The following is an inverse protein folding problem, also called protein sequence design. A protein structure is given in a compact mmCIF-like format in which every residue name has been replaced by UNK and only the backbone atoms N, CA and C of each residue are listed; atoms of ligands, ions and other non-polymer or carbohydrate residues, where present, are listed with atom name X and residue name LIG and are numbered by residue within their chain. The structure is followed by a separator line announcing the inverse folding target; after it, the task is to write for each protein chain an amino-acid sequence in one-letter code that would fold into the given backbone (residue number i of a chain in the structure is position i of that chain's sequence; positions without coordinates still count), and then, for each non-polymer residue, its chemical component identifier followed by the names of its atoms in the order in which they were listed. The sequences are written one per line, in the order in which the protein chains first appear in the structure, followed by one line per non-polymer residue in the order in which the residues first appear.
data_IF_953450331031
#
_entry.id   IF_953450331031
#
_cell.length_a   1.000
_cell.length_b   1.000
_cell.length_c   1.000
_cell.angle_alpha   90.00
_cell.angle_beta   90.00
_cell.angle_gamma   90.00
#
_symmetry.space_group_name_H-M   'P 1'
#
loop_
_entity.id
_entity.type
_entity.pdbx_description
1 polymer ?
#
# COMPACT_ATOMS: atom_id res chain seq x y z
N UNK A 1 12.46 -16.41 -5.30
CA UNK A 1 11.19 -15.84 -3.75
C UNK A 1 10.07 -15.52 -4.76
N UNK A 2 9.32 -15.60 -4.04
CA UNK A 2 7.71 -14.90 -4.72
C UNK A 2 7.04 -14.04 -3.50
N UNK A 3 6.50 -12.99 -4.40
CA UNK A 3 5.87 -11.98 -3.33
C UNK A 3 4.42 -11.63 -3.68
N UNK A 4 3.73 -11.41 -2.71
CA UNK A 4 1.86 -11.03 -3.12
C UNK A 4 2.13 -9.35 -2.48
N UNK A 5 1.97 -8.86 -3.95
CA UNK A 5 1.01 -7.25 -2.86
C UNK A 5 -0.28 -7.62 -3.18
N UNK A 6 -0.75 -7.37 -1.46
CA UNK A 6 -2.17 -7.15 -1.61
C UNK A 6 -2.26 -5.81 -0.89
N UNK A 7 -3.45 -5.46 -1.99
CA UNK A 7 -3.79 -4.16 -1.51
C UNK A 7 -5.35 -4.13 -1.82
N UNK A 8 -5.91 -2.79 -0.67
CA UNK A 8 -6.67 -2.20 -0.93
C UNK A 8 -6.64 -0.84 -1.65
N UNK A 9 -7.90 -0.45 -2.86
CA UNK A 9 -8.19 0.60 -3.00
C UNK A 9 -9.81 1.36 -3.55
N UNK A 10 -9.67 2.86 -3.46
CA UNK A 10 -11.04 2.82 -3.85
C UNK A 10 -10.65 3.63 -4.95
N UNK A 11 -9.28 4.35 -5.62
CA UNK A 11 -8.76 4.65 -7.03
C UNK A 11 -8.09 4.35 -7.61
N UNK A 12 -7.42 5.08 -8.56
CA UNK A 12 -6.55 4.23 -10.21
C UNK A 12 -5.23 4.35 -8.99
N UNK A 13 -5.18 5.31 -8.48
CA UNK A 13 -3.46 5.78 -7.91
C UNK A 13 -2.31 4.93 -7.22
N UNK A 14 -3.58 4.08 -6.11
CA UNK A 14 -2.90 2.60 -5.87
C UNK A 14 -2.90 1.78 -6.50
N UNK A 15 -3.63 1.54 -7.63
CA UNK A 15 -3.32 0.48 -8.46
C UNK A 15 -2.22 0.85 -9.35
N UNK A 16 -1.90 1.81 -9.71
CA UNK A 16 -0.64 2.50 -10.49
C UNK A 16 0.52 2.39 -9.57
N UNK A 17 0.57 2.43 -8.17
CA UNK A 17 1.34 2.12 -7.32
C UNK A 17 1.93 1.13 -7.27
N UNK A 18 1.22 0.28 -7.13
CA UNK A 18 1.11 -1.27 -7.22
C UNK A 18 2.14 -1.69 -8.41
N UNK A 19 1.61 -1.23 -9.48
CA UNK A 19 1.99 -1.68 -10.85
C UNK A 19 3.45 -0.96 -10.77
N UNK A 20 3.81 0.30 -11.13
CA UNK A 20 5.23 0.83 -10.93
C UNK A 20 6.22 -0.06 -9.44
N UNK A 21 5.87 0.01 -8.42
CA UNK A 21 6.53 -1.17 -7.68
C UNK A 21 6.87 -2.69 -8.22
N UNK A 22 5.88 -3.54 -8.51
CA UNK A 22 6.06 -4.35 -9.20
C UNK A 22 6.67 -4.41 -10.13
N UNK A 23 6.82 -3.72 -11.02
CA UNK A 23 7.79 -3.29 -12.24
C UNK A 23 9.52 -3.29 -11.97
N UNK A 24 9.76 -2.67 -11.05
CA UNK A 24 11.00 -3.01 -10.06
C UNK A 24 11.46 -3.90 -8.88
N UNK A 25 10.36 -4.62 -8.67
CA UNK A 25 11.43 -6.00 -7.69
C UNK A 25 11.46 -6.82 -8.67
N UNK A 26 12.65 -6.99 -8.74
CA UNK A 26 13.56 -8.50 -9.36
C UNK A 26 13.32 -9.71 -9.09
N UNK A 27 12.07 -9.99 -9.29
CA UNK A 27 11.34 -11.36 -8.81
C UNK A 27 9.92 -11.58 -8.99
N UNK A 28 9.33 -12.58 -9.31
CA UNK A 28 8.14 -12.96 -9.31
C UNK A 28 6.95 -12.17 -8.27
N UNK A 29 6.32 -11.13 -8.87
CA UNK A 29 5.24 -10.45 -7.76
C UNK A 29 3.81 -10.61 -8.87
N UNK A 30 2.96 -10.74 -7.65
CA UNK A 30 1.80 -10.97 -8.19
C UNK A 30 0.88 -9.63 -7.23
N UNK A 31 0.29 -9.00 -8.34
CA UNK A 31 -1.02 -8.04 -7.68
C UNK A 31 -1.84 -8.63 -7.55
N UNK A 32 -2.67 -8.75 -6.01
CA UNK A 32 -3.77 -9.54 -5.41
C UNK A 32 -4.68 -8.16 -4.70
N UNK A 33 -5.78 -7.33 -5.38
CA UNK A 33 -6.79 -6.82 -5.01
C UNK A 33 -7.43 -7.55 -4.20
N UNK A 34 -7.63 -6.40 -2.89
CA UNK A 34 -8.61 -7.27 -1.64
C UNK A 34 -9.47 -7.69 -1.68
N UNK A 35 -10.37 -7.74 -3.19
CA UNK A 35 -11.43 -7.94 -3.08
C UNK A 35 -11.29 -9.62 -3.75
N UNK A 36 -10.15 -10.06 -4.21
CA UNK A 36 -9.54 -11.53 -4.65
C UNK A 36 -8.77 -12.21 -3.66
N UNK A 37 -8.47 -11.55 -2.86
CA UNK A 37 -7.46 -11.80 -1.32
C UNK A 37 -7.76 -13.21 -0.68
N UNK A 38 -9.64 -13.16 -0.51
CA UNK A 38 -10.14 -13.83 0.07
C UNK A 38 -10.34 -15.31 -0.53
N UNK A 39 -10.12 -15.47 -1.90
CA UNK A 39 -9.66 -16.65 -2.63
C UNK A 39 -8.51 -16.99 -3.14
N UNK A 40 -7.78 -16.38 -2.59
CA UNK A 40 -6.14 -16.51 -2.94
C UNK A 40 -5.58 -16.91 -1.43
N UNK A 41 -4.65 -18.42 -2.02
CA UNK A 41 -3.54 -18.81 -0.99
C UNK A 41 -2.69 -18.23 -0.12
N UNK A 42 -3.03 -17.29 0.63
CA UNK A 42 -1.54 -16.25 0.98
C UNK A 42 -0.42 -17.29 1.17
N UNK A 43 -0.28 -18.53 1.61
CA UNK A 43 0.87 -19.47 2.20
C UNK A 43 1.72 -19.98 0.68
N UNK A 44 1.33 -19.41 -0.79
CA UNK A 44 1.94 -18.92 -1.58
C UNK A 44 3.14 -18.60 -1.74
N UNK A 45 2.75 -17.11 -1.25
CA UNK A 45 4.20 -16.39 -1.00
C UNK A 45 5.16 -16.38 0.22
N UNK A 46 5.74 -16.13 -0.49
CA UNK A 46 7.29 -16.10 0.63
C UNK A 46 7.23 -14.99 1.23
N UNK A 47 6.84 -13.96 0.99
CA UNK A 47 7.14 -12.35 1.18
C UNK A 47 5.63 -11.43 0.77
N UNK A 48 5.43 -10.97 1.93
CA UNK A 48 3.99 -9.90 1.39
C UNK A 48 3.99 -8.71 1.27
N UNK A 49 3.48 -7.83 0.77
CA UNK A 49 3.62 -6.49 0.56
C UNK A 49 2.07 -6.31 0.71
N UNK A 50 1.77 -5.32 1.94
CA UNK A 50 0.26 -4.61 2.31
C UNK A 50 0.36 -3.09 2.02
N UNK A 51 -0.64 -3.52 0.76
CA UNK A 51 -0.87 -1.59 0.54
C UNK A 51 -1.91 -0.71 0.55
N UNK A 52 -2.48 0.33 1.69
CA UNK A 52 -3.62 0.51 1.67
C UNK A 52 -3.63 2.08 1.09
N UNK A 53 -4.76 2.45 0.40
CA UNK A 53 -5.22 3.79 0.26
C UNK A 53 -5.97 4.52 1.61
N UNK A 54 -5.20 5.26 1.74
CA UNK A 54 -5.98 6.52 3.33
C UNK A 54 -6.01 7.78 2.35
N UNK A 55 -7.23 8.31 2.54
CA UNK A 55 -8.00 9.63 2.20
C UNK A 55 -8.65 10.62 3.03
N UNK A 56 -8.14 11.76 3.09
CA UNK A 56 -8.72 12.49 4.54
C UNK A 56 -8.76 11.90 6.00
N UNK A 57 -7.89 10.61 5.90
CA UNK A 57 -8.10 9.91 7.66
C UNK A 57 -8.52 8.84 7.04
N UNK A 58 -9.48 8.47 5.95
CA UNK A 58 -10.63 7.36 5.89
C UNK A 58 -9.74 6.89 4.50
N UNK A 59 -10.14 5.18 5.51
CA UNK A 59 -9.72 4.35 4.93
C UNK A 59 -10.30 2.99 4.63
N UNK A 60 -10.44 2.37 3.84
CA UNK A 60 -11.61 0.89 3.54
C UNK A 60 -10.98 -0.23 4.50
N UNK A 61 -11.60 -0.81 5.29
CA UNK A 61 -11.98 -1.63 6.28
C UNK A 61 -11.49 -3.01 5.95
N UNK A 62 -11.80 -3.49 4.75
CA UNK A 62 -11.46 -4.64 3.91
C UNK A 62 -9.84 -5.62 3.89
N UNK A 63 -8.74 -3.92 4.18
CA UNK A 63 -7.55 -4.64 4.32
C UNK A 63 -7.26 -4.91 5.71
N UNK A 64 -7.82 -3.96 6.49
CA UNK A 64 -7.89 -4.33 7.80
C UNK A 64 -8.21 -5.70 8.10
N UNK A 65 -9.90 -5.91 8.25
CA UNK A 65 -10.47 -7.20 8.27
C UNK A 65 -9.57 -8.24 7.80
N UNK A 66 -9.02 -8.29 6.73
CA UNK A 66 -8.82 -9.44 5.89
C UNK A 66 -7.13 -9.32 6.60
N UNK A 67 -6.38 -9.09 7.38
CA UNK A 67 -4.98 -8.63 8.13
C UNK A 67 -5.45 -9.76 9.55
N UNK A 68 -6.45 -8.93 10.05
CA UNK A 68 -7.05 -9.81 11.57
C UNK A 68 -7.38 -11.26 11.31
N UNK A 69 -8.70 -11.57 10.44
CA UNK A 69 -8.47 -12.75 10.24
C UNK A 69 -7.74 -13.83 9.52
N UNK A 70 -6.27 -13.28 8.97
CA UNK A 70 -5.27 -14.28 8.74
C UNK A 70 -3.67 -14.03 9.23
N UNK A 71 -3.84 -13.11 10.64
CA UNK A 71 -2.91 -12.84 11.76
C UNK A 71 -1.67 -13.71 11.82
N UNK A 72 -2.45 -14.43 12.29
CA UNK A 72 -1.43 -15.79 12.49
C UNK A 72 -0.32 -16.43 11.58
N UNK A 73 -1.14 -16.56 10.40
CA UNK A 73 -0.36 -16.59 9.09
C UNK A 73 0.58 -15.46 8.17
N UNK A 74 -0.02 -14.38 8.90
CA UNK A 74 0.93 -12.87 8.46
C UNK A 74 1.73 -13.32 9.46
N UNK A 75 2.11 -13.29 10.73
CA UNK A 75 3.26 -12.96 11.48
C UNK A 75 4.54 -13.89 11.31
N UNK A 76 3.74 -15.42 10.82
CA UNK A 76 4.98 -16.49 10.23
C UNK A 76 5.78 -15.93 9.07
N UNK A 77 5.27 -14.51 8.66
CA UNK A 77 6.22 -13.98 6.98
C UNK A 77 6.54 -12.89 7.03
N UNK A 78 7.79 -12.48 6.46
CA UNK A 78 8.20 -11.19 6.18
C UNK A 78 7.24 -10.39 5.55
N UNK A 79 6.90 -9.23 6.19
CA UNK A 79 6.49 -8.26 5.41
C UNK A 79 6.82 -6.96 5.39
N UNK A 80 5.76 -6.17 4.65
CA UNK A 80 6.39 -4.71 4.05
C UNK A 80 5.00 -3.83 4.37
N UNK A 81 5.00 -2.58 4.66
CA UNK A 81 3.57 -2.23 4.68
C UNK A 81 3.80 -0.56 4.40
N UNK A 82 2.85 -0.77 3.11
CA UNK A 82 2.70 0.94 2.24
C UNK A 82 1.41 1.65 2.63
N UNK A 83 1.31 2.67 2.58
CA UNK A 83 0.23 3.35 2.53
C UNK A 83 0.51 4.39 1.49
N UNK A 84 -0.87 4.96 0.60
CA UNK A 84 -1.03 5.61 -0.27
C UNK A 84 -2.15 6.66 0.25
N UNK A 85 -1.14 7.73 1.17
CA UNK A 85 -1.77 8.96 1.51
C UNK A 85 -1.52 9.97 1.38
N UNK A 86 -1.86 11.19 1.36
CA UNK A 86 -1.88 12.78 1.72
C UNK A 86 -0.50 13.03 2.66
N UNK A 87 0.55 13.73 2.69
CA UNK A 87 1.36 13.68 3.19
C UNK A 87 1.39 14.72 4.40
N UNK A 88 0.47 15.60 4.67
CA UNK A 88 -0.20 15.92 5.50
C UNK A 88 -1.24 15.43 6.70
N UNK A 89 -0.98 14.33 6.63
CA UNK A 89 -2.00 13.25 7.50
C UNK A 89 -0.84 12.52 8.61
N UNK A 90 -0.86 12.11 9.94
CA UNK A 90 -0.16 11.40 10.45
C UNK A 90 -0.38 9.74 10.25
N UNK A 91 0.81 9.50 9.29
CA UNK A 91 1.44 8.66 8.88
C UNK A 91 1.16 7.23 9.78
N UNK A 92 1.80 7.34 10.78
CA UNK A 92 2.05 6.63 11.90
C UNK A 92 0.69 6.10 12.45
N UNK A 93 -0.11 7.08 12.88
CA UNK A 93 -1.88 6.47 13.15
C UNK A 93 -2.40 6.15 12.32
N UNK A 94 -2.23 6.15 10.92
CA UNK A 94 -2.86 5.49 9.50
C UNK A 94 -2.31 4.48 9.97
N UNK A 95 -0.88 3.79 9.99
CA UNK A 95 -0.27 2.36 9.54
C UNK A 95 -1.02 1.61 11.12
N UNK A 96 -0.69 2.20 12.07
CA UNK A 96 -1.47 1.65 13.51
C UNK A 96 -2.82 1.72 12.74
N UNK A 97 -3.80 2.16 13.05
CA UNK A 97 -5.15 2.11 12.44
C UNK A 97 -5.60 0.93 11.24
N UNK A 98 -4.36 1.05 10.10
CA UNK A 98 -4.98 -0.12 9.28
C UNK A 98 -4.73 -1.45 9.59
N UNK A 99 -3.03 -1.85 9.86
CA UNK A 99 -2.50 -2.64 9.82
C UNK A 99 -2.08 -3.39 11.44
N UNK A 100 -2.57 -2.33 12.41
CA UNK A 100 -2.21 -3.01 14.17
C UNK A 100 -0.39 -2.49 13.94
N UNK A 101 -0.49 -1.88 15.36
CA UNK A 101 0.54 -1.95 15.78
C UNK A 101 2.17 -2.85 15.73
N UNK A 102 1.52 -3.97 16.28
CA UNK A 102 2.26 -5.56 16.05
C UNK A 102 2.66 -5.84 14.64
N UNK A 103 1.81 -5.25 13.55
CA UNK A 103 2.34 -5.58 12.80
C UNK A 103 3.36 -4.70 12.02
N UNK A 104 3.31 -3.36 12.44
CA UNK A 104 3.82 -2.22 12.31
C UNK A 104 5.06 -2.27 12.52
N UNK A 105 5.22 -2.81 13.56
CA UNK A 105 6.73 -3.34 14.69
C UNK A 105 7.43 -4.13 14.08
N UNK A 106 6.62 -5.23 13.66
CA UNK A 106 7.51 -6.27 13.17
C UNK A 106 7.81 -6.41 11.51
N UNK A 107 7.10 -5.05 10.58
CA UNK A 107 7.61 -4.84 9.34
C UNK A 107 8.82 -4.93 8.90
N UNK A 108 9.40 -4.93 7.85
CA UNK A 108 10.77 -4.76 7.83
C UNK A 108 10.94 -3.53 7.15
N UNK A 109 10.00 -3.03 6.35
CA UNK A 109 9.94 -1.82 5.85
C UNK A 109 8.52 -1.28 5.96
N UNK A 110 8.25 0.44 6.44
CA UNK A 110 7.15 1.19 6.02
C UNK A 110 7.13 1.81 5.42
N UNK A 111 6.53 2.72 4.05
CA UNK A 111 6.37 3.49 3.17
C UNK A 111 5.39 4.55 2.99
N UNK A 112 4.85 6.19 2.77
CA UNK A 112 3.97 6.06 2.05
C UNK A 112 4.27 6.59 0.71
N UNK A 113 3.78 5.88 -0.16
CA UNK A 113 3.91 6.48 -1.84
C UNK A 113 3.43 7.44 -2.45
N UNK A 114 2.73 8.22 -1.07
CA UNK A 114 1.71 9.54 -1.52
C UNK A 114 0.37 9.04 -2.09
N UNK A 115 0.03 10.29 -3.08
CA UNK A 115 -1.38 9.79 -3.56
C UNK A 115 -1.38 10.90 -4.88
N UNK A 116 -2.37 10.18 -5.86
CA UNK A 116 -2.78 11.23 -7.32
C UNK A 116 -4.16 11.25 -7.06
N UNK A 117 -4.08 13.18 -6.66
CA UNK A 117 -5.61 13.76 -7.11
C UNK A 117 -6.25 13.02 -8.72
N UNK A 118 -7.17 12.54 -8.77
CA UNK A 118 -8.03 12.82 -9.53
C UNK A 118 -9.35 13.40 -9.74
N UNK A 119 -9.30 14.35 -10.62
CA UNK A 119 -10.85 15.16 -10.67
C UNK A 119 -12.01 14.40 -10.93
N UNK A 120 -11.79 13.35 -12.10
CA UNK A 120 -12.74 12.22 -11.95
C UNK A 120 -13.10 11.32 -11.48
N UNK A 121 -12.63 11.17 -10.15
CA UNK A 121 -12.87 9.82 -9.21
C UNK A 121 -13.48 9.87 -8.15
N UNK A 122 -14.64 9.36 -7.77
CA UNK A 122 -14.85 9.52 -6.76
C UNK A 122 -16.65 10.19 -6.76
N UNK A 123 -17.40 10.24 -5.33
CA UNK A 123 -18.94 10.79 -5.51
C UNK A 123 -19.12 12.33 -6.00
N UNK A 124 -19.80 13.03 -5.81
CA UNK A 124 -20.04 14.27 -6.02
C UNK A 124 -19.36 15.42 -5.14
N UNK A 125 -19.60 14.48 -3.99
CA UNK A 125 -18.78 15.62 -3.13
C UNK A 125 -17.34 15.43 -2.42
N UNK A 126 -16.59 14.51 -2.99
CA UNK A 126 -15.11 14.38 -2.92
C UNK A 126 -14.72 14.88 -4.46
N UNK A 127 -15.49 14.83 -5.75
CA UNK A 127 -15.15 15.68 -6.71
C UNK A 127 -15.13 17.16 -6.61
N UNK A 128 -15.90 17.80 -5.87
CA UNK A 128 -16.42 18.91 -5.24
C UNK A 128 -14.69 19.62 -4.69
N UNK A 129 -14.24 18.33 -3.40
CA UNK A 129 -13.54 18.87 -2.67
C UNK A 129 -12.24 18.46 -2.89
N UNK A 130 -11.66 17.93 -4.32
CA UNK A 130 -10.75 17.53 -5.11
C UNK A 130 -10.98 18.38 -6.38
N UNK A 131 -11.55 19.21 -7.00
CA UNK A 131 -11.81 20.18 -7.85
C UNK A 131 -11.32 21.52 -6.72
N UNK A 132 -11.94 21.66 -5.52
CA UNK A 132 -11.30 23.07 -4.43
C UNK A 132 -10.03 22.81 -4.27
N UNK A 133 -9.63 21.62 -4.10
CA UNK A 133 -7.52 21.65 -3.90
C UNK A 133 -6.71 21.99 -4.93
N UNK A 134 -7.27 21.75 -6.11
CA UNK A 134 -6.54 22.06 -7.49
C UNK A 134 -6.57 23.20 -7.92
N UNK A 135 -8.26 23.83 -7.49
CA UNK A 135 -8.46 25.42 -7.95
C UNK A 135 -7.62 26.15 -6.68
N UNK A 136 -7.40 25.42 -5.50
CA UNK A 136 -6.52 27.06 -4.59
C UNK A 136 -4.99 26.30 -4.64
N UNK A 137 -4.61 25.52 -5.69
CA UNK A 137 -3.79 25.16 -6.17
C UNK A 137 -2.49 24.23 -4.61
N UNK A 138 -3.37 24.18 -3.56
CA UNK A 138 -3.16 22.78 -2.41
C UNK A 138 -2.00 22.23 -2.91
N UNK A 139 -1.19 21.52 -2.61
CA UNK A 139 -0.19 20.41 -2.91
C UNK A 139 -0.98 19.44 -3.70
N UNK A 140 -0.75 19.94 -4.90
CA UNK A 140 -1.04 18.77 -5.87
C UNK A 140 -0.11 17.55 -6.18
N UNK A 141 -1.44 16.39 -5.44
CA UNK A 141 -0.62 15.48 -4.92
C UNK A 141 -0.21 14.55 -6.21
N UNK A 142 1.42 14.15 -6.05
CA UNK A 142 1.78 13.18 -7.15
C UNK A 142 2.30 12.29 -6.39
N UNK A 143 2.26 10.82 -6.92
CA UNK A 143 2.72 9.32 -6.56
C UNK A 143 4.19 9.71 -5.96
N UNK A 144 4.95 9.83 -4.94
CA UNK A 144 5.97 10.34 -4.95
C UNK A 144 6.86 8.80 -5.07
N UNK A 145 7.47 8.54 -6.24
CA UNK A 145 8.34 8.15 -7.53
C UNK A 145 9.48 7.57 -6.93
N UNK A 146 10.58 8.45 -6.25
CA UNK A 146 11.73 8.66 -5.30
C UNK A 146 11.29 7.48 -4.09
N UNK A 147 10.48 7.79 -3.20
CA UNK A 147 9.67 6.80 -2.83
C UNK A 147 9.84 5.48 -2.62
N UNK A 148 9.22 4.87 -3.87
CA UNK A 148 9.08 3.98 -4.28
C UNK A 148 9.96 3.17 -4.92
N UNK A 149 11.21 4.18 -5.54
CA UNK A 149 12.31 3.45 -5.90
C UNK A 149 13.25 3.03 -4.69
N UNK A 150 13.07 4.11 -3.29
CA UNK A 150 13.94 3.42 -1.98
C UNK A 150 13.22 2.18 -1.82
N UNK A 151 12.34 1.90 -1.97
CA UNK A 151 11.41 0.91 -1.46
C UNK A 151 11.92 -0.39 -2.13
N UNK A 152 11.77 -0.32 -3.25
CA UNK A 152 11.89 -1.47 -4.32
C UNK A 152 13.19 -1.83 -3.97
N UNK A 153 14.41 -1.00 -3.73
CA UNK A 153 16.03 -1.46 -4.05
C UNK A 153 16.14 -1.91 -2.44
N UNK A 154 15.44 -1.25 -1.12
CA UNK A 154 15.45 -2.33 0.13
C UNK A 154 15.14 -3.41 -0.17
N UNK A 155 13.69 -3.82 -0.97
CA UNK A 155 12.97 -5.30 -0.98
C UNK A 155 14.37 -6.15 -2.02
N UNK A 156 14.76 -5.43 -3.10
CA UNK A 156 15.79 -5.81 -3.88
C UNK A 156 16.61 -6.74 -3.27
N UNK A 157 17.66 -6.09 -2.36
CA UNK A 157 18.35 -6.20 -1.61
C UNK A 157 18.31 -7.10 -0.54
N UNK A 158 16.88 -6.76 -0.21
CA UNK A 158 16.21 -8.34 0.99
C UNK A 158 16.68 -9.67 -0.09
N UNK A 159 16.31 -9.86 -1.30
CA UNK A 159 15.88 -11.15 -2.15
C UNK A 159 17.52 -10.90 -2.05
N UNK A 160 18.42 -10.54 -2.38
CA UNK A 160 19.67 -10.69 -3.07
C UNK A 160 20.63 -11.40 -2.00
N UNK A 161 20.16 -11.24 -0.90
CA UNK A 161 21.35 -11.75 1.10
C UNK A 161 20.03 -13.11 1.53
N UNK A 162 18.93 -13.58 0.91
CA UNK A 162 18.43 -15.00 0.86
C UNK A 162 18.61 -15.92 0.10
N UNK A 163 19.75 -15.40 -1.05
CA UNK A 163 19.82 -16.17 -2.09
C UNK A 163 21.25 -16.95 -1.74
N UNK A 164 21.75 -16.10 -1.18
CA UNK A 164 22.84 -16.66 -0.18
C UNK A 164 22.89 -17.70 1.02
#
# INVERSE_FOLDING_TARGET
MKIGIIYSTSKKSTKKACKILASKINTDVQLIPIEKAKTTCILKYNFIIFIASAYNGKFQSSLKRYIIRNIKTIKEKPIALVINSEENINTEDIFNKIFTEELVNSSCINSNFGYELNINEGNFFEKIKTKNKIKNKENLTSLNIDEINKFSDYINNLIEKRVD
#
